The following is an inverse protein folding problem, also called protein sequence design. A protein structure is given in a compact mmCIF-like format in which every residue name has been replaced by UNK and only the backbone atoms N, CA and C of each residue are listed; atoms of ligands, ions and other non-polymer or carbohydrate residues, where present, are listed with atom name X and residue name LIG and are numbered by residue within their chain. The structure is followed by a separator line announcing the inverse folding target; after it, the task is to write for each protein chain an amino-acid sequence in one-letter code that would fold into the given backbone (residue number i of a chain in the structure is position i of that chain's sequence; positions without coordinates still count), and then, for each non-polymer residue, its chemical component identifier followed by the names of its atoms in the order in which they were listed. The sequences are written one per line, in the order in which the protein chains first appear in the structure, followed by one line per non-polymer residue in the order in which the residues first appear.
data_IF_526491391756
#
_entry.id   IF_526491391756
#
_cell.length_a   1.000
_cell.length_b   1.000
_cell.length_c   1.000
_cell.angle_alpha   90.00
_cell.angle_beta   90.00
_cell.angle_gamma   90.00
#
_symmetry.space_group_name_H-M   'P 1'
#
loop_
_entity.id
_entity.type
_entity.pdbx_description
1 polymer ?
#
# COMPACT_ATOMS: atom_id res chain seq x y z
N UNK A 1 -37.67 44.70 33.93
CA UNK A 1 -36.85 43.02 34.01
C UNK A 1 -37.50 42.20 33.10
N UNK A 2 -37.30 42.45 31.10
CA UNK A 2 -38.05 41.86 30.20
C UNK A 2 -37.55 40.07 30.50
N UNK A 3 -38.99 38.98 30.14
CA UNK A 3 -38.99 38.09 30.20
C UNK A 3 -37.96 37.29 28.78
N UNK A 4 -37.66 36.30 28.88
CA UNK A 4 -37.15 35.84 27.75
C UNK A 4 -38.13 34.98 26.83
N UNK A 5 -38.03 35.18 25.56
CA UNK A 5 -38.74 34.25 24.45
C UNK A 5 -38.86 32.66 24.91
N UNK A 6 -40.02 32.24 24.87
CA UNK A 6 -40.30 30.81 24.49
C UNK A 6 -40.45 29.77 23.42
N UNK A 7 -39.35 29.82 23.25
CA UNK A 7 -38.89 28.35 21.83
C UNK A 7 -40.15 27.23 21.90
N UNK A 8 -41.43 27.39 21.31
CA UNK A 8 -42.35 26.24 20.79
C UNK A 8 -41.10 25.27 19.65
N UNK A 9 -41.10 24.10 20.30
CA UNK A 9 -40.69 23.24 19.49
C UNK A 9 -41.49 22.76 18.73
N UNK A 10 -41.60 23.02 16.98
CA UNK A 10 -42.17 21.91 15.98
C UNK A 10 -41.99 20.64 15.72
N UNK A 11 -42.62 19.91 16.42
CA UNK A 11 -43.09 18.62 15.67
C UNK A 11 -43.09 18.09 14.50
N UNK A 12 -42.15 17.76 13.65
CA UNK A 12 -42.69 17.18 12.57
C UNK A 12 -43.23 15.98 12.43
N UNK A 13 -44.33 15.30 11.60
CA UNK A 13 -44.55 14.36 11.56
C UNK A 13 -43.93 13.13 10.47
N UNK A 14 -43.63 12.26 10.33
CA UNK A 14 -44.10 11.51 8.58
C UNK A 14 -43.04 11.53 7.81
N UNK A 15 -42.29 11.21 7.89
CA UNK A 15 -41.29 10.46 6.63
C UNK A 15 -41.44 9.14 6.13
N UNK A 16 -42.83 8.85 5.70
CA UNK A 16 -42.99 7.55 5.23
C UNK A 16 -41.59 6.30 5.08
N UNK A 17 -42.19 4.94 5.21
CA UNK A 17 -41.12 3.85 4.65
C UNK A 17 -42.24 3.44 3.95
N UNK A 18 -41.40 4.14 2.11
CA UNK A 18 -42.24 3.41 1.16
C UNK A 18 -40.68 3.09 0.45
N UNK A 19 -40.01 1.84 1.01
CA UNK A 19 -39.32 1.24 -0.07
C UNK A 19 -40.18 -0.42 -0.19
N UNK A 20 -40.42 0.18 -1.58
CA UNK A 20 -41.12 -0.63 -2.10
C UNK A 20 -40.12 -2.02 -2.85
N UNK A 21 -39.41 -2.70 -2.34
CA UNK A 21 -38.43 -3.51 -2.59
C UNK A 21 -39.41 -4.97 -2.82
N UNK A 22 -39.41 -5.50 -4.11
CA UNK A 22 -40.00 -6.82 -4.21
C UNK A 22 -39.36 -7.56 -3.30
N UNK A 23 -40.26 -8.13 -2.85
CA UNK A 23 -40.03 -9.76 -1.56
C UNK A 23 -39.87 -10.67 -2.79
N UNK A 24 -38.70 -10.95 -3.08
CA UNK A 24 -38.34 -11.91 -3.40
C UNK A 24 -38.87 -13.51 -2.72
N UNK A 25 -39.01 -14.25 -3.15
CA UNK A 25 -39.58 -15.76 -2.74
C UNK A 25 -38.67 -16.17 -2.59
N UNK A 26 -38.66 -16.89 -0.82
CA UNK A 26 -37.36 -17.81 -0.66
C UNK A 26 -36.99 -18.74 -1.73
N UNK A 27 -37.77 -19.24 -2.46
CA UNK A 27 -37.45 -20.11 -3.19
C UNK A 27 -36.60 -19.87 -3.86
N UNK A 28 -36.90 -18.49 -4.68
CA UNK A 28 -36.00 -17.95 -6.01
C UNK A 28 -34.73 -17.74 -5.20
N UNK A 29 -34.30 -17.23 -4.15
CA UNK A 29 -32.82 -16.90 -3.53
C UNK A 29 -32.46 -18.45 -3.25
N UNK A 30 -32.94 -19.17 -3.10
CA UNK A 30 -31.96 -20.46 -3.28
C UNK A 30 -31.86 -21.07 -4.38
N UNK A 31 -32.29 -20.98 -5.74
CA UNK A 31 -31.67 -21.05 -7.12
C UNK A 31 -30.40 -20.09 -7.35
N UNK A 32 -30.75 -19.07 -7.26
CA UNK A 32 -29.27 -18.13 -7.53
C UNK A 32 -28.50 -18.73 -6.30
N UNK A 33 -28.54 -18.98 -5.23
CA UNK A 33 -27.29 -19.28 -4.68
C UNK A 33 -26.65 -20.60 -5.00
N UNK A 34 -27.57 -21.86 -5.53
CA UNK A 34 -27.36 -22.90 -6.42
C UNK A 34 -26.58 -22.89 -7.89
N UNK A 35 -26.69 -22.01 -8.99
CA UNK A 35 -26.10 -21.47 -9.88
C UNK A 35 -25.09 -20.94 -9.60
N UNK A 36 -24.70 -20.21 -8.70
CA UNK A 36 -23.11 -19.84 -8.12
C UNK A 36 -22.23 -20.35 -7.37
N UNK A 37 -22.32 -21.70 -6.91
CA UNK A 37 -22.04 -23.14 -6.55
C UNK A 37 -21.25 -23.50 -7.42
N UNK A 38 -22.12 -23.37 -9.14
CA UNK A 38 -21.68 -24.68 -10.22
C UNK A 38 -20.40 -24.48 -11.29
N UNK A 39 -20.11 -23.08 -11.11
CA UNK A 39 -19.15 -22.52 -11.91
C UNK A 39 -17.33 -22.45 -10.72
N UNK A 40 -17.41 -23.60 -9.75
CA UNK A 40 -16.37 -23.32 -9.12
C UNK A 40 -15.44 -24.73 -9.41
N UNK A 41 -15.77 -25.65 -10.44
CA UNK A 41 -14.96 -27.08 -10.79
C UNK A 41 -14.21 -26.86 -11.95
N UNK A 42 -13.11 -25.73 -11.88
CA UNK A 42 -12.08 -25.99 -12.88
C UNK A 42 -11.25 -26.25 -12.48
N UNK A 43 -10.18 -26.93 -11.37
CA UNK A 43 -8.84 -26.74 -11.43
C UNK A 43 -7.94 -26.24 -12.33
N UNK A 44 -7.65 -24.90 -11.73
CA UNK A 44 -6.83 -24.30 -12.32
C UNK A 44 -5.12 -24.60 -11.79
N UNK A 45 -4.80 -25.36 -13.27
CA UNK A 45 -3.86 -26.22 -13.56
C UNK A 45 -2.82 -25.11 -12.84
N UNK A 46 -2.34 -25.03 -11.50
CA UNK A 46 -0.99 -24.00 -11.31
C UNK A 46 0.16 -24.52 -12.40
N UNK A 47 0.98 -23.66 -13.06
CA UNK A 47 1.64 -24.11 -13.88
C UNK A 47 3.65 -23.94 -12.37
N UNK A 48 3.65 -25.77 -12.20
CA UNK A 48 5.10 -25.64 -11.49
C UNK A 48 5.81 -25.16 -11.42
N UNK A 49 7.16 -23.69 -10.48
CA UNK A 49 8.12 -23.22 -10.80
C UNK A 49 9.22 -23.78 -11.73
N UNK A 50 9.32 -23.69 -12.43
CA UNK A 50 10.51 -24.21 -12.97
C UNK A 50 11.62 -23.11 -12.62
N UNK A 51 12.08 -24.16 -11.69
CA UNK A 51 13.87 -23.75 -11.05
C UNK A 51 14.59 -22.94 -12.71
N UNK A 52 14.40 -21.83 -12.42
CA UNK A 52 15.26 -20.94 -13.62
C UNK A 52 16.55 -21.46 -12.92
N UNK A 53 17.83 -22.49 -13.62
CA UNK A 53 18.73 -22.81 -13.50
C UNK A 53 19.69 -21.61 -14.15
N UNK A 54 20.57 -21.29 -13.20
CA UNK A 54 21.27 -20.17 -13.13
C UNK A 54 21.82 -20.79 -14.45
N UNK A 55 21.79 -19.92 -15.56
CA UNK A 55 22.84 -20.00 -16.82
C UNK A 55 23.24 -18.73 -17.14
N UNK A 56 24.14 -17.88 -16.24
CA UNK A 56 24.83 -16.78 -16.38
C UNK A 56 26.68 -17.49 -16.86
N UNK A 57 26.24 -17.47 -18.32
CA UNK A 57 27.55 -17.70 -19.16
C UNK A 57 27.97 -16.95 -19.06
N UNK A 58 29.43 -16.13 -18.02
CA UNK A 58 29.96 -15.08 -18.26
C UNK A 58 31.62 -15.48 -19.30
N UNK A 59 30.31 -14.77 -20.48
CA UNK A 59 31.65 -14.52 -21.47
C UNK A 59 32.98 -13.60 -20.93
N UNK A 60 34.04 -14.11 -20.35
CA UNK A 60 35.36 -13.05 -20.29
C UNK A 60 35.78 -12.75 -21.57
N UNK A 61 35.41 -11.10 -21.49
CA UNK A 61 36.16 -10.24 -22.79
C UNK A 61 37.52 -9.64 -22.04
N UNK A 62 38.15 -10.37 -22.71
CA UNK A 62 39.91 -9.26 -22.12
C UNK A 62 40.46 -8.38 -22.65
N UNK A 63 40.36 -7.24 -21.30
CA UNK A 63 41.16 -6.50 -20.64
C UNK A 63 41.62 -5.51 -21.93
N UNK A 64 42.54 -4.34 -21.85
CA UNK A 64 42.43 -2.95 -21.66
C UNK A 64 43.02 -1.87 -22.40
N UNK A 65 42.67 -0.93 -23.01
CA UNK A 65 43.40 0.39 -23.77
C UNK A 65 43.12 1.52 -22.54
N UNK A 66 43.60 2.19 -21.44
CA UNK A 66 44.02 3.06 -21.04
C UNK A 66 44.56 4.54 -21.59
N UNK A 67 44.07 5.17 -22.77
CA UNK A 67 45.03 5.98 -23.54
C UNK A 67 44.87 7.39 -22.06
N UNK A 68 46.52 7.50 -21.95
CA UNK A 68 47.19 8.47 -21.03
C UNK A 68 47.14 9.97 -21.26
N UNK A 69 45.91 10.63 -20.93
CA UNK A 69 46.26 12.16 -21.12
C UNK A 69 46.99 12.98 -19.87
N UNK A 70 48.09 13.95 -20.30
CA UNK A 70 48.91 14.20 -19.74
C UNK A 70 48.01 15.86 -18.39
N UNK A 71 48.20 16.05 -17.43
CA UNK A 71 48.42 17.21 -16.86
C UNK A 71 46.50 17.10 -15.54
N UNK A 72 46.64 16.40 -14.38
CA UNK A 72 46.43 17.25 -13.50
C UNK A 72 47.04 16.46 -12.05
N UNK A 73 48.04 17.44 -11.55
CA UNK A 73 48.53 17.18 -10.25
C UNK A 73 47.74 17.78 -9.03
N UNK A 74 47.10 16.23 -8.07
CA UNK A 74 46.74 17.25 -6.51
C UNK A 74 47.14 15.51 -6.27
N UNK A 75 47.41 16.24 -4.49
CA UNK A 75 48.22 15.53 -4.15
C UNK A 75 47.42 14.21 -3.25
N UNK A 76 47.53 13.21 -2.90
CA UNK A 76 47.52 12.33 -1.73
C UNK A 76 46.98 12.49 0.02
N UNK A 77 45.86 12.31 -0.21
CA UNK A 77 45.21 12.11 1.28
C UNK A 77 45.14 10.61 1.76
N UNK A 78 46.32 10.14 2.40
CA UNK A 78 46.22 8.92 3.21
C UNK A 78 45.34 8.77 4.14
N UNK A 79 44.18 7.60 3.81
CA UNK A 79 43.34 7.40 4.77
C UNK A 79 43.56 5.96 4.67
N UNK A 80 44.24 5.61 6.08
CA UNK A 80 44.55 3.71 6.53
C UNK A 80 43.02 3.26 6.66
N UNK A 81 43.28 2.25 5.64
CA UNK A 81 42.61 0.47 5.89
C UNK A 81 42.32 0.49 7.22
N UNK A 82 40.82 0.65 7.91
CA UNK A 82 40.41 -0.35 8.62
C UNK A 82 39.31 -0.38 9.21
N UNK A 83 38.38 -1.61 8.60
CA UNK A 83 37.15 -1.74 9.04
C UNK A 83 36.80 -3.29 9.16
N UNK A 84 37.11 -4.12 9.88
CA UNK A 84 36.34 -5.15 10.30
C UNK A 84 35.76 -6.26 9.42
N UNK A 85 36.11 -7.43 8.96
CA UNK A 85 35.72 -8.24 8.99
C UNK A 85 34.69 -9.08 10.02
N UNK A 86 33.77 -8.29 10.34
CA UNK A 86 32.92 -9.61 11.29
C UNK A 86 32.33 -10.59 10.71
N UNK A 87 34.07 -11.70 11.16
CA UNK A 87 33.04 -12.87 10.96
C UNK A 87 32.18 -13.08 11.97
N UNK A 88 30.68 -13.48 11.12
CA UNK A 88 29.55 -14.12 11.55
C UNK A 88 29.64 -15.35 11.90
N UNK A 89 30.26 -15.97 13.18
CA UNK A 89 30.25 -17.61 13.57
C UNK A 89 28.68 -17.41 13.73
N UNK A 90 28.01 -18.10 13.82
CA UNK A 90 26.72 -18.70 14.09
C UNK A 90 26.52 -19.31 15.35
N UNK A 91 27.20 -18.56 16.41
CA UNK A 91 27.13 -19.43 17.60
C UNK A 91 26.23 -20.20 18.15
N UNK A 92 26.21 -21.19 18.09
CA UNK A 92 24.73 -22.14 18.25
C UNK A 92 24.47 -22.05 19.52
N UNK A 93 24.13 -21.34 19.96
CA UNK A 93 23.70 -20.60 21.54
C UNK A 93 22.23 -21.38 21.73
N UNK A 94 22.50 -22.71 22.10
CA UNK A 94 21.02 -23.61 22.61
C UNK A 94 21.14 -23.26 24.20
N UNK A 95 20.49 -21.81 24.37
CA UNK A 95 19.98 -21.22 25.39
C UNK A 95 18.55 -21.07 25.94
N UNK A 96 17.86 -22.90 26.12
CA UNK A 96 16.45 -23.04 26.91
C UNK A 96 16.67 -21.90 27.86
N UNK A 97 17.10 -20.64 28.07
CA UNK A 97 16.39 -20.22 28.90
C UNK A 97 15.04 -19.34 28.35
N UNK A 98 14.03 -20.03 29.64
CA UNK A 98 12.76 -19.56 30.01
C UNK A 98 12.76 -18.94 30.17
N UNK A 99 12.58 -17.23 29.94
CA UNK A 99 12.65 -16.31 30.40
C UNK A 99 11.17 -16.12 31.34
N UNK A 100 10.60 -15.85 32.49
CA UNK A 100 10.46 -16.02 33.54
C UNK A 100 9.37 -14.77 32.65
N UNK A 101 8.01 -15.04 31.79
CA UNK A 101 7.13 -14.16 31.32
C UNK A 101 7.21 -13.04 32.80
N UNK A 102 7.52 -12.02 32.76
CA UNK A 102 7.48 -10.79 33.67
C UNK A 102 5.55 -10.46 33.54
N UNK A 103 5.03 -10.60 34.44
CA UNK A 103 3.55 -10.28 34.81
C UNK A 103 3.67 -9.07 34.59
N UNK A 104 3.97 -8.30 33.34
CA UNK A 104 3.51 -6.71 33.04
C UNK A 104 1.72 -6.63 33.33
N UNK A 105 1.12 -5.90 34.02
CA UNK A 105 -0.35 -6.05 33.73
C UNK A 105 -0.46 -6.39 32.29
N UNK A 106 -1.17 -6.88 31.34
CA UNK A 106 -2.08 -6.62 30.23
C UNK A 106 -2.15 -4.86 30.14
N UNK A 107 -1.53 -4.73 29.03
CA UNK A 107 -2.20 -3.22 28.36
C UNK A 107 -3.72 -2.63 28.49
N UNK A 108 -4.22 -2.31 29.82
CA UNK A 108 -5.44 -2.08 29.16
C UNK A 108 -5.77 -1.37 28.30
N UNK A 109 -6.19 -2.34 27.35
CA UNK A 109 -7.06 -0.93 25.88
C UNK A 109 -7.89 -0.65 26.58
N UNK A 110 -7.78 0.60 26.55
CA UNK A 110 -8.82 1.64 27.00
C UNK A 110 -10.16 1.74 25.30
N UNK A 111 -10.94 1.44 26.29
CA UNK A 111 -12.17 1.55 25.28
C UNK A 111 -12.18 2.89 24.84
N UNK A 112 -11.75 2.83 23.48
CA UNK A 112 -12.16 3.45 22.96
C UNK A 112 -12.99 2.85 22.17
N UNK A 113 -14.51 3.61 22.69
CA UNK A 113 -15.75 3.39 22.15
C UNK A 113 -16.04 3.36 21.31
N UNK A 114 -17.08 3.07 20.97
CA UNK A 114 -18.01 2.94 19.76
C UNK A 114 -18.24 4.22 18.94
N UNK A 115 -17.97 5.53 19.45
CA UNK A 115 -17.03 6.52 18.61
C UNK A 115 -16.07 6.69 17.55
N UNK A 116 -14.76 5.88 18.07
CA UNK A 116 -13.62 5.55 17.19
C UNK A 116 -14.30 5.03 15.88
N UNK A 117 -15.17 3.74 16.03
CA UNK A 117 -15.61 3.25 14.85
C UNK A 117 -16.59 3.67 14.13
N UNK A 118 -17.54 4.68 14.85
CA UNK A 118 -18.37 5.85 13.83
C UNK A 118 -17.25 6.81 13.77
N UNK A 119 -15.71 7.55 13.80
CA UNK A 119 -16.00 8.22 12.86
C UNK A 119 -14.67 7.47 11.89
N UNK A 120 -14.37 6.67 12.54
CA UNK A 120 -13.84 5.56 10.80
C UNK A 120 -15.00 5.16 9.97
N UNK A 121 -16.02 5.22 10.29
CA UNK A 121 -17.02 5.09 9.23
C UNK A 121 -17.99 6.26 8.44
N UNK A 122 -17.27 7.39 9.37
CA UNK A 122 -18.28 8.73 9.27
C UNK A 122 -16.80 9.51 7.76
N UNK A 123 -15.62 9.14 8.34
CA UNK A 123 -14.58 9.62 6.88
C UNK A 123 -14.80 8.63 5.70
N UNK A 124 -15.75 8.11 5.58
CA UNK A 124 -16.09 7.35 5.08
C UNK A 124 -16.22 7.89 3.09
N UNK A 125 -15.21 7.47 2.36
CA UNK A 125 -15.53 7.41 1.17
C UNK A 125 -14.61 8.57 -0.11
N UNK A 126 -13.22 8.97 0.32
CA UNK A 126 -12.23 9.62 -0.61
C UNK A 126 -11.77 8.49 -0.86
N UNK A 127 -11.82 8.12 -1.79
CA UNK A 127 -11.94 6.86 -3.15
C UNK A 127 -10.07 6.97 -3.33
N UNK A 128 -9.09 5.79 -2.78
CA UNK A 128 -8.27 5.62 -2.70
C UNK A 128 -8.21 5.24 -4.50
N UNK A 129 -6.32 6.32 -5.17
CA UNK A 129 -6.28 5.81 -6.64
C UNK A 129 -5.77 4.17 -6.53
N UNK A 130 -6.18 3.53 -7.35
CA UNK A 130 -6.14 2.42 -7.68
C UNK A 130 -4.77 1.70 -8.38
N UNK A 131 -4.33 1.21 -8.34
CA UNK A 131 -3.19 0.74 -9.88
C UNK A 131 -3.76 -0.34 -10.75
N UNK A 132 -4.02 0.48 -12.00
CA UNK A 132 -4.60 -0.69 -12.54
C UNK A 132 -3.71 -1.32 -13.73
N UNK A 133 -2.58 -0.51 -14.11
CA UNK A 133 -1.44 -1.17 -14.77
C UNK A 133 -0.47 -2.33 -14.42
N UNK A 134 -0.60 -2.96 -15.38
CA UNK A 134 0.95 -4.53 -14.56
C UNK A 134 2.21 -3.89 -14.67
N UNK A 135 2.82 -4.79 -13.49
CA UNK A 135 4.13 -4.44 -13.53
C UNK A 135 5.10 -3.88 -14.81
N UNK A 136 4.66 -5.12 -16.14
CA UNK A 136 5.45 -4.95 -17.35
C UNK A 136 4.96 -3.46 -18.06
N UNK A 137 3.98 -3.62 -17.74
CA UNK A 137 3.43 -1.68 -17.88
C UNK A 137 3.76 -0.57 -17.81
N UNK A 138 3.89 -0.76 -16.06
CA UNK A 138 4.58 0.75 -15.47
C UNK A 138 5.94 0.57 -15.73
N UNK A 139 6.85 -0.67 -16.02
CA UNK A 139 8.55 -0.84 -16.35
C UNK A 139 8.77 -0.03 -17.76
N UNK A 140 7.46 0.16 -19.20
CA UNK A 140 7.48 0.58 -20.23
C UNK A 140 7.30 2.05 -20.12
N UNK A 141 6.44 2.46 -19.33
CA UNK A 141 6.03 4.08 -18.83
C UNK A 141 7.09 4.89 -19.03
N UNK A 142 6.72 5.91 -19.49
CA UNK A 142 7.85 7.00 -19.80
C UNK A 142 7.32 7.45 -17.79
N UNK A 143 8.13 7.35 -17.02
CA UNK A 143 7.64 7.74 -15.55
C UNK A 143 9.30 8.30 -15.04
N UNK A 144 9.08 9.46 -14.27
CA UNK A 144 10.40 9.75 -13.74
C UNK A 144 10.42 9.25 -12.02
N UNK A 145 11.53 9.29 -12.09
CA UNK A 145 11.83 8.85 -10.54
C UNK A 145 10.73 9.11 -9.49
N UNK A 146 10.56 10.80 -9.51
CA UNK A 146 9.77 11.54 -8.41
C UNK A 146 8.12 10.45 -8.70
N UNK A 147 7.49 10.52 -9.99
CA UNK A 147 6.64 9.58 -10.53
C UNK A 147 6.49 8.23 -9.99
N UNK A 148 7.77 7.98 -9.73
CA UNK A 148 7.77 6.33 -9.29
C UNK A 148 7.73 6.24 -8.10
N UNK A 149 8.33 7.10 -7.32
CA UNK A 149 8.39 7.17 -5.67
C UNK A 149 6.57 7.82 -5.21
N UNK A 150 6.15 8.22 -6.16
CA UNK A 150 4.43 8.88 -5.46
C UNK A 150 3.68 7.45 -5.90
N UNK A 151 3.66 6.74 -7.09
CA UNK A 151 3.32 5.33 -7.97
C UNK A 151 4.18 4.47 -6.71
N UNK A 152 4.42 4.41 -6.08
CA UNK A 152 5.12 3.55 -4.70
C UNK A 152 4.10 3.42 -3.85
N UNK A 153 3.53 4.46 -3.16
CA UNK A 153 2.55 4.77 -2.38
C UNK A 153 1.14 4.74 -2.78
N UNK A 154 0.38 3.94 -3.76
CA UNK A 154 -0.42 3.94 -4.05
C UNK A 154 -0.69 2.24 -4.13
N UNK A 155 -1.58 2.36 -3.28
CA UNK A 155 -1.85 0.65 -2.48
C UNK A 155 -3.18 0.18 -2.84
N UNK A 156 -3.63 1.71 -2.87
CA UNK A 156 -5.69 1.12 -3.24
C UNK A 156 -6.15 1.55 -1.56
N UNK A 157 -5.06 1.82 -0.72
CA UNK A 157 -5.95 2.16 0.71
C UNK A 157 -5.76 3.94 0.79
N UNK A 158 -4.64 3.88 0.58
CA UNK A 158 -4.26 5.20 0.97
C UNK A 158 -5.04 6.19 0.45
N UNK A 159 -5.80 7.57 0.79
CA UNK A 159 -6.71 8.53 -0.03
C UNK A 159 -5.29 9.73 -0.12
N UNK A 160 -5.47 10.20 -1.59
CA UNK A 160 -4.79 11.67 -2.26
C UNK A 160 -3.79 12.43 -0.99
N UNK A 161 -4.79 12.93 -0.36
CA UNK A 161 -4.07 13.55 0.96
C UNK A 161 -3.18 12.49 2.13
N UNK A 162 -3.29 11.35 2.18
CA UNK A 162 -2.30 10.81 3.00
C UNK A 162 -1.26 10.46 1.73
N UNK A 163 -1.38 10.53 0.69
CA UNK A 163 -0.32 10.27 -0.19
C UNK A 163 0.67 11.55 0.06
N UNK A 164 -0.17 12.71 -0.16
CA UNK A 164 0.76 14.51 -0.30
C UNK A 164 1.16 14.16 1.11
N UNK A 165 0.92 13.87 2.26
CA UNK A 165 1.51 13.68 3.67
C UNK A 165 2.92 12.94 3.92
N UNK A 166 2.79 11.87 3.34
CA UNK A 166 3.53 10.68 2.99
C UNK A 166 4.77 11.04 2.02
N UNK A 167 4.60 11.44 0.76
CA UNK A 167 4.80 12.12 -0.12
C UNK A 167 6.22 13.09 0.41
N UNK A 168 5.86 13.86 1.08
CA UNK A 168 6.80 15.22 1.71
C UNK A 168 6.90 16.03 1.08
N UNK A 169 6.36 16.29 -0.35
CA UNK A 169 6.38 16.89 -1.79
C UNK A 169 4.96 17.57 -1.87
N UNK A 170 4.95 19.23 -2.26
CA UNK A 170 3.95 19.92 -2.61
C UNK A 170 2.65 19.54 -3.05
N UNK A 171 1.55 19.73 -2.31
CA UNK A 171 0.02 19.64 -2.98
C UNK A 171 0.20 19.05 -4.19
N UNK A 172 0.81 20.49 -5.06
CA UNK A 172 0.21 20.58 -6.63
C UNK A 172 1.19 19.97 -7.24
N UNK A 173 2.67 19.45 -6.66
CA UNK A 173 3.59 18.46 -7.83
C UNK A 173 2.63 17.30 -7.34
N UNK A 174 2.12 16.91 -6.41
CA UNK A 174 1.57 15.49 -6.15
C UNK A 174 0.32 15.28 -7.17
N UNK A 175 -0.31 16.31 -6.72
CA UNK A 175 -1.51 16.12 -7.84
C UNK A 175 -1.40 16.37 -9.16
N UNK A 176 -0.19 17.10 -9.64
CA UNK A 176 -0.19 16.78 -11.39
C UNK A 176 0.87 15.80 -11.87
N UNK A 177 1.33 15.07 -10.69
CA UNK A 177 2.27 14.00 -10.99
C UNK A 177 0.84 12.86 -10.91
N UNK A 178 -0.09 12.51 -9.89
CA UNK A 178 -1.10 11.60 -10.00
C UNK A 178 -2.14 11.87 -11.70
N UNK A 179 -1.82 12.76 -11.68
CA UNK A 179 -2.99 13.15 -13.08
C UNK A 179 -1.95 12.78 -14.08
N UNK A 180 -0.85 12.95 -14.21
CA UNK A 180 -0.18 12.40 -15.46
C UNK A 180 -0.22 10.92 -15.82
N UNK A 181 -0.02 10.07 -14.64
CA UNK A 181 0.49 8.87 -14.31
C UNK A 181 -1.30 8.29 -14.52
N UNK A 182 -2.14 8.86 -14.22
CA UNK A 182 -3.89 8.26 -14.39
C UNK A 182 -4.14 8.48 -16.36
N UNK A 183 -3.40 10.32 -16.42
CA UNK A 183 -3.23 10.05 -18.77
C UNK A 183 -2.58 8.53 -19.12
N UNK A 184 -1.42 8.07 -18.49
CA UNK A 184 -0.99 7.10 -18.84
C UNK A 184 -1.90 5.61 -18.73
N UNK A 185 -3.17 5.50 -18.25
CA UNK A 185 -3.71 4.26 -17.89
C UNK A 185 -3.07 3.66 -17.08
N UNK A 186 -2.11 3.99 -15.74
CA UNK A 186 -1.48 3.31 -14.66
C UNK A 186 -2.30 2.90 -13.47
N UNK A 187 -2.94 4.20 -13.06
CA UNK A 187 -3.86 4.85 -12.21
C UNK A 187 -5.62 4.82 -12.63
N UNK A 188 -5.98 4.42 -11.63
CA UNK A 188 -7.62 5.12 -11.51
C UNK A 188 -7.56 6.26 -10.78
N UNK A 189 -7.86 7.25 -10.82
CA UNK A 189 -8.40 8.39 -9.87
C UNK A 189 -9.77 8.21 -9.72
N UNK A 190 -10.71 8.64 -8.69
CA UNK A 190 -12.10 8.02 -8.73
C UNK A 190 -12.70 9.78 -9.10
#
# INVERSE_FOLDING_TARGET
MPKPPSNKTKTQPGLGSSSGLPRMDSAEMKRVRDSLRREEAEPISTPSPRRIRDSVRREEDPDPTPSPGPGSTAPRSDRPSARRTASWEPEATTGTRRRERSNRPPVTVDEVGTAAVKLARTTRRETAPKVLASRALIAKAPIDTRAAFVLSLVDGRNTVDAIIDMAGMPEDEVRAILGRVARLGLISLP
#
